data_IF_526241666850
#
_entry.id   IF_526241666850
#
_cell.length_a   1.000
_cell.length_b   1.000
_cell.length_c   1.000
_cell.angle_alpha   90.00
_cell.angle_beta   90.00
_cell.angle_gamma   90.00
#
_symmetry.space_group_name_H-M   'P 1'
#
loop_
_entity.id
_entity.type
_entity.pdbx_description
1 polymer ?
#
# COMPACT_ATOMS: atom_id res chain seq x y z
N UNK A 1 8.11 -33.07 11.43
CA UNK A 1 8.95 -32.16 9.78
C UNK A 1 7.23 -32.06 8.77
N UNK A 2 6.87 -32.91 8.90
CA UNK A 2 5.51 -32.73 7.86
C UNK A 2 4.53 -31.99 8.25
N UNK A 3 3.95 -31.30 9.72
CA UNK A 3 2.99 -30.50 9.70
C UNK A 3 3.50 -28.99 9.75
N UNK A 4 5.31 -28.89 9.94
CA UNK A 4 6.00 -27.46 10.37
C UNK A 4 5.56 -27.21 8.75
N UNK A 5 6.04 -27.99 7.97
CA UNK A 5 6.13 -27.37 6.59
C UNK A 5 4.86 -27.15 5.66
N UNK A 6 3.44 -27.83 6.27
CA UNK A 6 2.33 -27.36 6.22
C UNK A 6 1.61 -25.92 6.37
N UNK A 7 2.34 -25.34 7.94
CA UNK A 7 1.97 -24.29 8.49
C UNK A 7 2.62 -22.85 8.17
N UNK A 8 3.99 -23.47 7.91
CA UNK A 8 4.73 -22.09 6.58
C UNK A 8 4.00 -22.28 5.06
N UNK A 9 3.58 -22.95 4.49
CA UNK A 9 2.95 -22.92 3.26
C UNK A 9 1.29 -22.50 3.52
N UNK A 10 0.99 -22.50 4.34
CA UNK A 10 -0.41 -21.76 5.44
C UNK A 10 -0.30 -20.25 5.29
N UNK A 11 0.74 -19.94 6.32
CA UNK A 11 1.09 -18.54 6.08
C UNK A 11 1.76 -17.78 4.32
N UNK A 12 2.09 -19.01 3.76
CA UNK A 12 2.56 -17.65 3.10
C UNK A 12 1.49 -17.50 1.66
N UNK A 13 0.62 -18.27 1.57
CA UNK A 13 -0.60 -18.66 1.26
C UNK A 13 -1.37 -17.67 1.91
N UNK A 14 -1.51 -17.02 3.08
CA UNK A 14 -2.38 -15.88 3.55
C UNK A 14 -2.13 -14.86 2.95
N UNK A 15 -0.54 -14.70 3.84
CA UNK A 15 0.28 -13.31 2.96
C UNK A 15 -0.07 -13.03 1.73
N UNK A 16 -0.10 -13.98 0.66
CA UNK A 16 -0.23 -13.96 -0.75
C UNK A 16 -1.54 -13.26 -1.22
N UNK A 17 -2.56 -14.30 -0.48
CA UNK A 17 -4.05 -13.40 -0.83
C UNK A 17 -4.19 -12.06 -0.06
N UNK A 18 -3.68 -11.43 1.21
CA UNK A 18 -3.84 -10.57 1.35
C UNK A 18 -3.24 -9.27 0.73
N UNK A 19 -2.22 -9.86 -0.06
CA UNK A 19 -1.53 -8.57 -0.95
C UNK A 19 -2.48 -8.56 -1.80
N UNK A 20 -3.01 -10.02 -2.89
CA UNK A 20 -3.59 -9.37 -3.63
C UNK A 20 -5.10 -8.90 -3.91
N UNK A 21 -5.60 -9.13 -2.54
CA UNK A 21 -6.23 -8.42 -1.95
C UNK A 21 -6.76 -7.06 -1.97
N UNK A 22 -5.16 -6.47 -1.31
CA UNK A 22 -5.39 -5.08 -1.17
C UNK A 22 -4.81 -4.35 -2.78
N UNK A 23 -4.08 -4.71 -3.30
CA UNK A 23 -3.81 -4.71 -4.23
C UNK A 23 -5.07 -4.63 -5.34
N UNK A 24 -6.07 -5.65 -5.28
CA UNK A 24 -7.36 -5.19 -5.68
C UNK A 24 -8.37 -3.78 -5.44
N UNK A 25 -8.53 -4.03 -4.14
CA UNK A 25 -8.77 -2.75 -3.35
C UNK A 25 -8.45 -1.48 -3.97
N UNK A 26 -7.33 -1.13 -4.41
CA UNK A 26 -6.50 -0.44 -5.01
C UNK A 26 -6.85 0.18 -6.50
N UNK A 27 -7.07 -1.00 -7.03
CA UNK A 27 -7.90 -1.05 -8.41
C UNK A 27 -9.03 -0.07 -8.49
N UNK A 28 -9.98 -0.63 -7.25
CA UNK A 28 -11.04 -0.67 -7.26
C UNK A 28 -11.09 0.78 -6.86
N UNK A 29 -10.37 1.36 -5.89
CA UNK A 29 -10.27 3.10 -5.54
C UNK A 29 -10.32 3.58 -6.56
N UNK A 30 -9.11 3.10 -7.50
CA UNK A 30 -8.84 3.79 -8.82
C UNK A 30 -10.19 4.51 -9.43
N UNK A 31 -11.04 2.93 -10.14
CA UNK A 31 -11.82 2.90 -10.89
C UNK A 31 -13.54 4.04 -10.57
N UNK A 32 -13.44 3.62 -9.06
CA UNK A 32 -14.65 4.33 -8.28
C UNK A 32 -14.65 6.17 -8.52
N UNK A 33 -12.79 6.58 -8.02
CA UNK A 33 -12.52 7.52 -8.53
C UNK A 33 -12.55 8.23 -9.88
N UNK A 34 -12.28 7.56 -10.55
CA UNK A 34 -12.19 8.31 -11.84
C UNK A 34 -13.39 8.65 -12.62
N UNK A 35 -14.72 7.17 -12.30
CA UNK A 35 -16.05 7.37 -12.55
C UNK A 35 -16.78 7.97 -11.99
N UNK A 36 -17.40 8.36 -10.92
CA UNK A 36 -17.72 9.10 -9.37
C UNK A 36 -16.96 10.19 -8.91
N UNK A 37 -16.05 10.51 -8.34
CA UNK A 37 -15.29 11.32 -7.83
C UNK A 37 -15.10 12.85 -8.47
N UNK A 38 -14.55 11.92 -9.78
CA UNK A 38 -13.90 12.97 -10.52
C UNK A 38 -15.08 13.78 -11.71
N UNK A 39 -16.22 13.98 -10.78
CA UNK A 39 -16.90 14.94 -11.67
C UNK A 39 -16.65 16.70 -11.30
N UNK A 40 -16.52 17.19 -13.06
CA UNK A 40 -15.87 18.68 -12.44
C UNK A 40 -16.68 19.61 -11.22
N UNK A 41 -15.76 19.54 -10.34
CA UNK A 41 -15.71 20.69 -8.96
C UNK A 41 -15.16 21.38 -9.25
N UNK A 42 -14.86 22.51 -9.33
CA UNK A 42 -13.94 23.58 -9.08
C UNK A 42 -13.98 24.26 -7.67
N UNK A 43 -13.23 23.41 -6.82
CA UNK A 43 -13.03 23.44 -5.72
C UNK A 43 -11.42 24.05 -5.39
N UNK A 44 -11.28 25.41 -5.06
CA UNK A 44 -10.19 26.27 -5.19
C UNK A 44 -9.24 25.77 -3.53
N UNK A 45 -8.08 25.10 -4.04
CA UNK A 45 -7.83 24.16 -3.11
C UNK A 45 -6.46 24.83 -2.84
N UNK A 46 -5.92 25.57 -1.44
CA UNK A 46 -5.16 26.14 -1.03
C UNK A 46 -4.05 25.58 -1.09
N UNK A 47 -2.74 26.40 -1.89
CA UNK A 47 -1.24 26.14 -2.46
C UNK A 47 -0.67 24.85 -1.08
N UNK A 48 -0.94 25.31 -0.40
CA UNK A 48 -0.10 25.03 1.14
C UNK A 48 -1.07 24.05 1.54
N UNK A 49 -1.65 23.16 1.09
CA UNK A 49 -2.41 21.63 1.35
C UNK A 49 -1.58 20.91 0.10
N UNK A 50 -1.41 21.07 -0.79
CA UNK A 50 -0.63 20.64 -2.18
C UNK A 50 0.68 20.04 -1.70
N UNK A 51 1.47 21.17 -1.21
CA UNK A 51 2.49 20.63 -0.50
C UNK A 51 2.72 19.16 0.92
N UNK A 52 1.90 19.86 1.68
CA UNK A 52 0.90 18.88 2.96
C UNK A 52 1.14 17.39 2.46
N UNK A 53 0.10 17.48 1.78
CA UNK A 53 -0.36 16.10 1.05
C UNK A 53 0.65 15.31 0.50
N UNK A 54 1.40 16.01 -0.72
CA UNK A 54 2.98 15.00 -1.44
C UNK A 54 3.86 14.95 -0.41
N UNK A 55 3.96 15.78 1.15
CA UNK A 55 4.91 15.58 1.65
C UNK A 55 4.74 14.36 2.87
N UNK A 56 3.13 14.50 2.84
CA UNK A 56 2.62 12.92 3.84
C UNK A 56 2.94 11.94 2.90
N UNK A 57 2.80 11.68 1.57
CA UNK A 57 2.74 10.79 0.81
C UNK A 57 3.99 10.06 0.48
N UNK A 58 4.76 11.01 0.50
CA UNK A 58 6.07 10.29 0.82
C UNK A 58 6.35 9.91 1.92
N UNK A 59 6.55 10.48 3.09
CA UNK A 59 6.66 9.75 4.42
C UNK A 59 6.38 8.28 4.61
N UNK A 60 4.38 8.51 4.10
CA UNK A 60 4.12 6.91 3.88
C UNK A 60 4.57 6.14 2.97
N UNK A 61 5.11 6.67 2.40
CA UNK A 61 5.75 5.61 0.85
C UNK A 61 7.33 5.27 1.86
N UNK A 62 7.83 6.19 2.47
CA UNK A 62 9.13 5.76 3.16
C UNK A 62 9.01 4.98 4.40
N UNK A 63 7.49 5.18 5.20
CA UNK A 63 7.67 4.42 6.39
C UNK A 63 7.11 2.92 6.11
N UNK A 64 6.27 2.94 4.70
CA UNK A 64 5.82 1.58 3.81
C UNK A 64 7.14 0.69 3.68
N UNK A 65 8.16 1.52 3.00
CA UNK A 65 9.13 0.80 2.53
C UNK A 65 10.12 0.53 4.04
N UNK A 66 9.99 0.94 5.04
CA UNK A 66 11.01 0.80 6.13
C UNK A 66 10.31 -0.58 6.72
N UNK A 67 9.06 -0.85 7.05
CA UNK A 67 8.43 -1.42 7.61
C UNK A 67 8.11 -2.83 7.11
N UNK A 68 8.35 -2.82 5.45
CA UNK A 68 8.44 -4.17 4.59
C UNK A 68 9.82 -4.63 4.61
N UNK A 69 10.63 -3.82 5.18
CA UNK A 69 12.12 -4.42 5.59
C UNK A 69 12.05 -4.77 6.53
N UNK A 70 11.59 -4.39 7.29
CA UNK A 70 11.80 -4.82 8.75
C UNK A 70 10.93 -6.46 8.78
N UNK A 71 9.85 -6.38 8.18
CA UNK A 71 8.71 -7.25 7.64
C UNK A 71 9.72 -8.47 7.12
N UNK A 72 10.37 -8.27 6.18
CA UNK A 72 11.36 -9.29 5.34
C UNK A 72 12.43 -10.00 6.73
N UNK A 73 13.13 -8.72 6.82
CA UNK A 73 14.28 -9.42 7.86
C UNK A 73 13.57 -10.28 9.45
N UNK A 74 12.56 -10.47 9.67
CA UNK A 74 11.73 -10.73 10.45
C UNK A 74 11.04 -12.48 10.16
N UNK A 75 10.64 -12.30 8.58
CA UNK A 75 9.92 -13.16 8.23
C UNK A 75 10.47 -15.15 8.68
N UNK A 76 11.81 -14.75 9.08
CA UNK A 76 11.90 -16.32 9.32
C UNK A 76 13.48 -15.94 10.31
N UNK A 77 12.32 -16.63 11.34
CA UNK A 77 13.98 -16.58 12.41
C UNK A 77 14.70 -17.44 12.30
N UNK A 78 15.98 -16.91 12.00
CA UNK A 78 17.04 -17.81 11.76
C UNK A 78 17.59 -19.16 12.42
N UNK A 79 17.23 -19.12 14.09
CA UNK A 79 17.41 -20.12 14.89
C UNK A 79 16.12 -21.20 14.18
N UNK A 80 15.01 -21.29 14.45
CA UNK A 80 13.81 -22.20 14.25
C UNK A 80 13.57 -22.23 12.70
N UNK A 81 13.85 -21.56 12.15
CA UNK A 81 13.28 -21.21 10.86
C UNK A 81 12.30 -21.45 10.55
N UNK A 82 11.19 -20.80 11.76
CA UNK A 82 9.73 -20.61 11.99
C UNK A 82 9.49 -19.31 11.07
N UNK A 83 8.05 -18.77 10.80
CA UNK A 83 7.52 -17.81 10.22
C UNK A 83 7.50 -17.26 11.65
N UNK A 84 8.01 -15.95 11.85
CA UNK A 84 7.89 -15.33 12.85
C UNK A 84 6.68 -13.78 12.83
N UNK A 85 5.47 -14.57 13.27
CA UNK A 85 3.74 -13.59 13.42
C UNK A 85 4.10 -11.81 14.25
N UNK A 86 4.99 -11.38 14.17
CA UNK A 86 5.62 -10.04 14.39
C UNK A 86 5.82 -9.59 12.60
N UNK A 87 6.55 -10.36 11.79
CA UNK A 87 6.87 -9.81 10.51
C UNK A 87 5.71 -9.91 9.47
N UNK A 88 4.16 -10.32 10.07
CA UNK A 88 2.58 -10.02 9.66
C UNK A 88 2.11 -9.17 9.25
N UNK A 89 2.37 -7.98 11.01
CA UNK A 89 2.08 -7.01 11.40
C UNK A 89 2.65 -6.20 10.44
N UNK A 90 4.11 -5.96 10.88
CA UNK A 90 4.86 -5.42 9.73
C UNK A 90 4.66 -5.16 8.28
N UNK A 91 3.90 -6.67 7.74
CA UNK A 91 3.49 -6.91 6.05
C UNK A 91 2.59 -5.47 6.09
N UNK A 92 1.35 -5.94 6.68
CA UNK A 92 0.35 -5.47 6.79
C UNK A 92 0.20 -3.89 7.00
N UNK A 93 1.03 -3.07 7.93
CA UNK A 93 1.47 -1.83 7.74
C UNK A 93 2.04 -1.46 6.47
N UNK A 94 2.93 -2.22 6.08
CA UNK A 94 3.74 -1.53 4.97
C UNK A 94 2.34 -1.80 3.26
N UNK A 95 1.56 -2.64 3.53
CA UNK A 95 0.74 -2.05 2.50
C UNK A 95 -0.73 -1.42 3.05
N UNK A 96 -0.74 -1.13 3.95
CA UNK A 96 -1.75 0.03 4.48
C UNK A 96 -1.49 1.39 4.24
N UNK A 97 0.00 1.53 4.75
CA UNK A 97 0.54 2.80 3.95
C UNK A 97 0.36 2.73 2.71
N UNK A 98 0.70 1.74 1.55
CA UNK A 98 0.79 1.91 0.36
C UNK A 98 -0.76 2.33 -0.08
N UNK A 99 -1.61 1.89 0.31
CA UNK A 99 -3.24 2.38 0.00
C UNK A 99 -3.83 3.77 0.40
N UNK A 100 -2.97 4.08 1.57
CA UNK A 100 -2.92 5.17 1.81
C UNK A 100 -2.60 6.63 1.35
N UNK A 101 -1.56 6.20 0.51
CA UNK A 101 -1.27 6.85 -0.48
C UNK A 101 -2.09 7.31 -1.86
N UNK A 102 -2.55 5.66 -2.36
CA UNK A 102 -3.59 5.86 -3.23
C UNK A 102 -5.03 6.32 -2.94
N UNK A 103 -5.27 6.46 -1.54
CA UNK A 103 -6.49 7.39 -0.71
C UNK A 103 -6.35 9.10 -1.05
N UNK A 104 -5.25 9.23 -0.95
CA UNK A 104 -4.55 10.78 -0.85
C UNK A 104 -4.89 11.28 -2.30
N UNK A 105 -4.71 10.18 -3.32
CA UNK A 105 -5.19 10.47 -4.69
C UNK A 105 -6.63 10.73 -4.89
N UNK A 106 -7.46 10.05 -4.35
CA UNK A 106 -8.64 10.37 -4.11
C UNK A 106 -8.94 11.43 -3.70
N UNK A 107 -8.11 12.26 -2.59
CA UNK A 107 -8.67 13.60 -1.96
C UNK A 107 -7.81 14.72 -2.49
N UNK A 108 -6.80 14.40 -3.33
CA UNK A 108 -6.56 15.23 -4.21
C UNK A 108 -7.05 15.37 -5.81
N UNK A 109 -7.74 14.61 -6.27
CA UNK A 109 -8.49 14.73 -7.43
C UNK A 109 -10.13 14.81 -6.99
N UNK A 110 -10.50 15.13 -5.79
CA UNK A 110 -12.40 15.37 -5.23
C UNK A 110 -11.90 16.93 -4.75
N UNK A 111 -10.85 17.25 -4.23
CA UNK A 111 -10.46 18.54 -3.42
C UNK A 111 -10.08 19.59 -4.31
N UNK A 112 -9.14 19.01 -5.67
CA UNK A 112 -8.73 19.72 -6.69
C UNK A 112 -8.89 19.70 -7.50
N UNK A 113 -10.41 19.48 -8.17
CA UNK A 113 -11.07 19.12 -9.29
C UNK A 113 -10.62 18.67 -10.04
N UNK A 114 -10.79 19.27 -11.56
CA UNK A 114 -10.29 18.97 -12.68
C UNK A 114 -8.76 19.64 -13.09
N UNK A 115 -8.08 20.55 -12.58
CA UNK A 115 -6.86 20.46 -12.57
C UNK A 115 -6.40 20.32 -11.87
N UNK A 116 -6.68 18.81 -11.16
CA UNK A 116 -5.56 18.81 -9.75
C UNK A 116 -5.43 16.60 -10.27
N UNK A 117 -6.62 16.43 -11.29
CA UNK A 117 -6.55 14.84 -11.46
C UNK A 117 -5.01 14.03 -12.41
N UNK A 118 -4.10 15.07 -12.57
CA UNK A 118 -2.70 14.15 -13.34
C UNK A 118 -2.60 14.05 -12.09
N UNK A 119 -2.00 15.02 -10.93
CA UNK A 119 -1.50 14.75 -9.72
C UNK A 119 -2.22 14.00 -9.03
N UNK A 120 -3.26 13.39 -8.87
CA UNK A 120 -4.46 12.27 -8.26
C UNK A 120 -3.90 11.33 -9.00
N UNK A 121 -3.62 11.12 -10.10
CA UNK A 121 -3.19 9.38 -11.33
C UNK A 121 -1.53 9.72 -10.27
N UNK A 122 -0.31 10.54 -9.74
CA UNK A 122 0.59 10.16 -9.47
C UNK A 122 0.36 9.56 -8.49
N UNK A 123 -0.12 10.13 -7.21
CA UNK A 123 -0.62 9.07 -5.96
C UNK A 123 -0.96 7.93 -6.26
N UNK A 124 -1.97 7.99 -6.97
CA UNK A 124 -2.65 6.08 -7.26
C UNK A 124 -1.56 5.46 -8.02
N UNK A 125 -0.51 5.93 -8.84
CA UNK A 125 0.47 5.11 -9.60
C UNK A 125 1.39 4.98 -8.26
N UNK A 126 1.82 5.94 -7.62
CA UNK A 126 2.57 5.74 -6.52
C UNK A 126 2.25 4.63 -5.33
N UNK A 127 0.92 4.76 -4.69
CA UNK A 127 0.23 4.02 -3.94
C UNK A 127 0.69 2.57 -4.50
N UNK A 128 0.55 2.13 -5.85
CA UNK A 128 0.28 0.69 -6.55
C UNK A 128 1.77 0.33 -6.75
N UNK A 129 2.66 0.92 -7.02
CA UNK A 129 3.81 0.55 -7.52
C UNK A 129 4.56 0.32 -6.38
N UNK A 130 4.28 0.92 -5.34
CA UNK A 130 4.79 1.00 -3.87
C UNK A 130 4.00 -0.82 -3.26
N UNK A 131 3.33 -0.60 -3.47
CA UNK A 131 2.34 -1.95 -3.38
C UNK A 131 3.26 -3.48 -3.56
N UNK A 132 3.53 -3.10 -5.40
CA UNK A 132 3.51 -4.45 -5.91
C UNK A 132 5.01 -4.52 -5.98
N UNK A 133 5.75 -3.46 -5.59
CA UNK A 133 7.22 -3.64 -4.98
C UNK A 133 7.08 -4.47 -3.52
N UNK A 134 6.54 -4.43 -3.16
CA UNK A 134 5.94 -5.24 -1.40
C UNK A 134 5.37 -6.79 -1.24
N UNK A 135 5.84 -7.30 -2.64
CA UNK A 135 5.30 -8.39 -3.06
C UNK A 135 5.69 -9.48 -2.10
N UNK A 136 5.39 -10.19 -0.49
CA UNK A 136 5.90 -10.68 0.37
C UNK A 136 7.03 -12.17 -0.54
N UNK A 137 8.17 -12.10 0.15
CA UNK A 137 9.13 -12.94 -0.71
C UNK A 137 9.20 -13.87 0.68
N UNK A 138 8.49 -14.80 0.90
CA UNK A 138 9.06 -15.85 1.68
C UNK A 138 9.57 -17.08 0.75
N UNK A 139 11.01 -16.98 0.88
CA UNK A 139 12.07 -17.72 0.19
C UNK A 139 11.70 -18.95 1.41
N UNK A 140 11.60 -20.63 1.18
CA UNK A 140 11.70 -21.25 1.63
C UNK A 140 13.12 -22.02 1.89
#
# INVERSE_FOLDING_TARGET
MENENQSQNQNKNVLLVLWIALLSSQLIIIFVSKYYLFIERDVNFPPGMTYILVALAVAMLVFSRVAFNKANQMAVDKMTRKFNPQSFSFYIIGWAMSEAVTILGVMYGVLGGSLNYQKAYFFFLAGIFSHILQKPKINA
#
